data_IF_314317502809
#
_entry.id   IF_314317502809
#
_cell.length_a   1.000
_cell.length_b   1.000
_cell.length_c   1.000
_cell.angle_alpha   90.00
_cell.angle_beta   90.00
_cell.angle_gamma   90.00
#
_symmetry.space_group_name_H-M   'P 1'
#
loop_
_entity.id
_entity.type
_entity.pdbx_description
1 polymer ?
#
# COMPACT_ATOMS: atom_id res chain seq x y z
N UNK A 1 -0.37 11.39 -6.76
CA UNK A 1 -0.81 10.62 -5.50
C UNK A 1 -1.27 11.62 -4.50
N UNK A 2 -0.46 12.61 -4.27
CA UNK A 2 -1.14 13.67 -3.26
C UNK A 2 -2.42 14.45 -3.87
N UNK A 3 -2.06 14.94 -5.18
CA UNK A 3 -3.64 15.32 -5.47
C UNK A 3 -4.76 14.81 -5.80
N UNK A 4 -4.21 13.44 -5.63
CA UNK A 4 -5.72 11.94 -5.89
C UNK A 4 -6.16 11.72 -4.34
N UNK A 5 -5.24 11.82 -3.63
CA UNK A 5 -5.76 11.74 -2.28
C UNK A 5 -6.23 12.37 -1.13
N UNK A 6 -5.43 14.14 -1.88
CA UNK A 6 -5.31 15.18 -0.52
C UNK A 6 -4.21 15.03 0.78
N UNK A 7 -3.42 13.79 0.61
CA UNK A 7 -2.47 13.64 1.62
C UNK A 7 -1.60 14.41 1.18
N UNK A 8 -0.58 15.25 2.09
CA UNK A 8 0.17 16.07 1.47
C UNK A 8 1.48 15.79 1.40
N UNK A 9 2.31 15.67 -0.01
CA UNK A 9 3.71 15.25 -0.21
C UNK A 9 4.64 14.08 0.72
N UNK A 10 4.93 15.42 1.75
CA UNK A 10 5.70 14.75 2.74
C UNK A 10 5.46 13.35 3.41
N UNK A 11 3.86 13.40 3.52
CA UNK A 11 3.02 12.75 4.54
C UNK A 11 2.87 10.64 3.66
N UNK A 12 3.47 10.94 2.67
CA UNK A 12 2.98 9.63 1.26
C UNK A 12 4.18 8.58 1.58
N UNK A 13 3.77 7.49 2.18
CA UNK A 13 5.16 6.11 1.96
C UNK A 13 4.09 5.57 1.32
N UNK A 14 5.53 5.11 0.37
CA UNK A 14 4.65 3.84 -0.56
C UNK A 14 5.56 2.54 -1.10
N UNK A 15 4.94 1.14 -1.50
CA UNK A 15 5.64 0.63 -1.50
C UNK A 15 5.45 -0.11 -3.19
N UNK A 16 6.23 -0.67 -3.82
CA UNK A 16 6.45 -1.55 -5.05
C UNK A 16 6.03 -2.29 -4.38
N UNK A 17 4.85 -3.05 -5.52
CA UNK A 17 4.15 -4.49 -5.37
C UNK A 17 4.82 -5.12 -6.48
N UNK A 18 4.19 -6.20 -6.53
CA UNK A 18 4.29 -7.17 -8.14
C UNK A 18 3.98 -6.72 -9.63
N UNK A 19 3.57 -7.14 -10.53
CA UNK A 19 2.87 -6.81 -11.44
C UNK A 19 1.53 -7.27 -11.58
N UNK A 20 0.63 -6.22 -12.09
CA UNK A 20 -0.65 -6.86 -12.59
C UNK A 20 -1.15 -8.25 -13.13
N UNK A 21 -1.69 -9.24 -12.84
CA UNK A 21 -2.31 -9.04 -11.60
C UNK A 21 -1.51 -9.39 -10.43
N UNK A 22 -1.92 -8.51 -9.52
CA UNK A 22 -1.27 -9.31 -7.81
C UNK A 22 -2.32 -9.21 -6.96
N UNK A 23 -2.18 -10.64 -6.24
CA UNK A 23 -2.77 -10.98 -5.82
C UNK A 23 -1.82 -10.80 -3.84
N UNK A 24 -2.50 -10.02 -3.21
CA UNK A 24 -2.10 -9.38 -2.02
C UNK A 24 -3.12 -9.21 -1.11
N UNK A 25 -3.35 -10.46 0.02
CA UNK A 25 -4.79 -10.07 0.61
C UNK A 25 -4.60 -8.38 1.53
N UNK A 26 -5.25 -7.49 1.82
CA UNK A 26 -5.75 -6.45 2.73
C UNK A 26 -5.32 -6.62 3.88
N UNK A 27 -5.19 -7.56 4.33
CA UNK A 27 -5.00 -7.96 5.91
C UNK A 27 -3.34 -8.03 5.74
N UNK A 28 -2.67 -8.53 4.96
CA UNK A 28 -1.43 -8.68 4.71
C UNK A 28 -0.25 -7.73 4.54
N UNK A 29 -0.95 -6.59 3.58
CA UNK A 29 -0.03 -5.62 3.24
C UNK A 29 0.82 -4.91 4.26
N UNK A 30 0.65 -4.90 5.14
CA UNK A 30 1.18 -4.24 6.49
C UNK A 30 2.10 -5.51 7.12
N UNK A 31 2.08 -6.70 6.80
CA UNK A 31 2.00 -7.82 7.32
C UNK A 31 3.33 -8.72 6.59
N UNK A 32 2.87 -8.99 5.12
CA UNK A 32 4.17 -9.02 4.52
C UNK A 32 5.25 -7.78 4.78
N UNK A 33 6.14 -8.15 4.11
CA UNK A 33 7.26 -6.98 4.68
C UNK A 33 7.56 -6.08 3.29
N UNK A 34 6.79 -5.40 3.13
CA UNK A 34 6.96 -4.74 1.86
C UNK A 34 7.84 -3.42 2.49
N UNK A 35 8.76 -2.96 1.94
CA UNK A 35 9.62 -2.21 2.17
C UNK A 35 8.34 -0.36 1.54
N UNK A 36 8.15 -0.07 2.89
CA UNK A 36 7.49 1.63 2.61
C UNK A 36 8.56 2.67 2.41
N UNK A 37 8.85 3.49 1.30
CA UNK A 37 9.85 4.38 1.48
C UNK A 37 8.42 6.30 1.28
N UNK A 38 9.48 6.80 2.14
CA UNK A 38 8.79 8.55 1.90
C UNK A 38 9.90 8.69 0.50
N UNK A 39 8.40 9.34 -0.18
CA UNK A 39 8.85 10.10 -1.76
C UNK A 39 10.04 10.93 -1.81
N UNK A 40 10.02 11.63 -0.76
CA UNK A 40 10.99 12.21 -0.31
C UNK A 40 12.71 11.69 -0.12
N UNK A 41 12.77 10.26 0.07
CA UNK A 41 13.82 9.74 -0.50
C UNK A 41 14.94 9.94 -1.51
N UNK A 42 15.65 10.48 -1.58
CA UNK A 42 16.59 11.50 -2.56
C UNK A 42 17.33 10.01 -3.14
N UNK A 43 17.00 8.72 -2.76
CA UNK A 43 17.86 7.37 -3.03
C UNK A 43 16.82 6.71 -3.83
N UNK A 44 15.56 7.18 -4.36
CA UNK A 44 14.85 6.51 -5.04
C UNK A 44 14.48 6.95 -6.41
N UNK A 45 15.18 6.54 -7.16
CA UNK A 45 14.62 6.39 -8.66
C UNK A 45 13.53 5.39 -9.04
N UNK A 46 12.40 4.98 -8.80
CA UNK A 46 11.41 4.20 -9.04
C UNK A 46 11.07 3.59 -10.21
N UNK A 47 12.22 2.64 -10.18
CA UNK A 47 12.22 1.41 -11.00
C UNK A 47 11.34 1.02 -11.84
N UNK A 48 10.60 1.72 -11.98
CA UNK A 48 9.16 1.44 -12.88
C UNK A 48 9.68 1.43 -14.54
N UNK A 49 10.56 0.50 -14.33
CA UNK A 49 11.22 0.38 -15.59
C UNK A 49 9.96 -0.91 -16.65
N UNK A 50 9.50 -1.08 -16.53
CA UNK A 50 8.06 -2.28 -16.54
C UNK A 50 7.02 -2.21 -16.88
N UNK A 51 6.20 -2.12 -17.27
CA UNK A 51 4.85 -1.77 -17.67
C UNK A 51 4.14 -2.67 -16.93
N UNK A 52 2.42 -2.67 -16.11
CA UNK A 52 1.80 -3.27 -15.29
C UNK A 52 2.43 -3.32 -14.06
N UNK A 53 3.26 -2.51 -13.47
CA UNK A 53 3.72 -2.40 -11.74
C UNK A 53 2.39 -1.99 -11.02
N UNK A 54 2.27 -2.61 -9.81
CA UNK A 54 1.63 -1.93 -8.72
C UNK A 54 1.92 -1.66 -7.77
N UNK A 55 1.48 -0.64 -7.76
CA UNK A 55 2.28 0.96 -6.04
C UNK A 55 0.96 0.49 -5.16
N UNK A 56 1.91 0.49 -4.00
CA UNK A 56 0.48 0.54 -2.52
C UNK A 56 1.24 2.31 -2.16
N UNK A 57 0.10 2.94 -1.61
CA UNK A 57 0.49 4.46 -1.25
C UNK A 57 -0.27 4.41 0.21
N UNK A 58 0.13 4.97 1.48
CA UNK A 58 -0.75 5.24 2.57
C UNK A 58 0.07 6.59 3.05
N UNK A 59 -0.76 6.99 3.99
CA UNK A 59 -0.33 8.53 4.81
C UNK A 59 0.14 7.55 6.03
N UNK A 60 1.29 8.00 6.26
CA UNK A 60 2.21 7.73 6.82
C UNK A 60 2.03 8.10 8.52
N UNK A 61 1.00 9.48 9.00
CA UNK A 61 0.40 9.73 9.73
C UNK A 61 -0.83 9.25 10.91
N UNK A 62 -1.03 7.77 9.70
CA UNK A 62 -2.46 7.12 9.88
C UNK A 62 -1.55 5.84 10.80
N UNK A 63 -2.43 5.42 12.09
CA UNK A 63 -1.94 4.13 12.59
C UNK A 63 -3.25 3.00 12.48
N UNK A 64 -2.07 1.91 12.25
CA UNK A 64 -3.39 0.94 11.47
C UNK A 64 -4.25 0.75 12.71
N UNK A 65 -5.79 0.60 12.09
CA UNK A 65 -6.71 -0.08 12.93
C UNK A 65 -6.56 -1.48 13.47
N UNK A 66 -6.98 -1.55 14.77
CA UNK A 66 -7.27 -2.77 15.29
C UNK A 66 -8.57 -3.46 14.46
N UNK A 67 -8.58 -4.33 14.13
CA UNK A 67 -9.96 -5.11 13.62
C UNK A 67 -10.10 -6.17 14.24
N UNK A 68 -11.28 -6.22 14.72
CA UNK A 68 -12.14 -7.03 15.03
C UNK A 68 -12.38 -8.05 14.92
N UNK A 69 -12.60 -9.48 14.76
CA UNK A 69 -12.71 -10.35 14.17
C UNK A 69 -13.58 -10.63 12.63
N UNK A 70 -15.00 -9.76 13.24
CA UNK A 70 -16.02 -9.54 12.66
C UNK A 70 -15.42 -9.29 11.46
N UNK A 71 -14.80 -7.83 11.35
CA UNK A 71 -14.17 -7.05 10.67
C UNK A 71 -13.19 -7.47 9.83
N UNK A 72 -12.37 -8.62 10.30
CA UNK A 72 -11.35 -9.31 9.15
C UNK A 72 -12.29 -10.64 8.61
N UNK A 73 -13.24 -11.09 9.23
CA UNK A 73 -14.30 -12.23 8.57
C UNK A 73 -14.99 -11.33 6.98
N UNK A 74 -15.28 -10.52 7.47
CA UNK A 74 -16.01 -9.36 6.65
C UNK A 74 -14.57 -8.87 5.52
N UNK A 75 -13.41 -8.51 5.38
CA UNK A 75 -12.38 -8.42 4.28
C UNK A 75 -12.33 -9.52 3.77
N UNK A 76 -12.43 -11.13 4.70
CA UNK A 76 -11.71 -12.17 4.05
C UNK A 76 -12.92 -12.36 2.92
N UNK A 77 -14.13 -12.70 3.35
CA UNK A 77 -15.17 -13.17 2.46
C UNK A 77 -15.98 -11.83 1.24
N UNK A 78 -15.11 -10.56 1.09
CA UNK A 78 -14.92 -9.54 0.34
C UNK A 78 -14.01 -9.72 -0.75
N UNK A 79 -12.91 -10.43 -0.06
CA UNK A 79 -11.66 -10.86 -1.15
C UNK A 79 -12.44 -12.25 -2.10
N UNK A 80 -12.98 -12.61 -1.31
CA UNK A 80 -12.85 -14.48 -1.65
C UNK A 80 -14.05 -14.47 -2.45
N UNK A 81 -14.64 -13.65 -2.87
CA UNK A 81 -16.45 -13.06 -4.05
C UNK A 81 -16.30 -13.15 -5.41
#
# INVERSE_FOLDING_TARGET
LSELSGVPVEYISFSKGGSFPVEISCLDIEKIKLKWYSINSSKYSLGLFGDGHVIYYKDNRETMKELTDKERSEIQEAEEA
#
